data_IF_653092514669
#
_entry.id   IF_653092514669
#
_cell.length_a   1.000
_cell.length_b   1.000
_cell.length_c   1.000
_cell.angle_alpha   90.00
_cell.angle_beta   90.00
_cell.angle_gamma   90.00
#
_symmetry.space_group_name_H-M   'P 1'
#
loop_
_entity.id
_entity.type
_entity.pdbx_description
1 polymer ?
#
# COMPACT_ATOMS: atom_id res chain seq x y z
N UNK A 1 -12.48 -24.01 3.72
CA UNK A 1 -13.82 -23.47 3.44
C UNK A 1 -15.04 -24.14 3.38
N UNK A 2 -15.90 -24.29 4.08
CA UNK A 2 -17.32 -25.00 3.53
C UNK A 2 -17.48 -25.04 2.40
N UNK A 3 -17.55 -23.73 1.62
CA UNK A 3 -18.29 -23.63 0.16
C UNK A 3 -17.18 -22.44 -0.58
N UNK A 4 -16.56 -22.62 -1.37
CA UNK A 4 -15.81 -22.18 -2.46
C UNK A 4 -16.28 -20.85 -3.14
N UNK A 5 -17.71 -21.08 -3.38
CA UNK A 5 -18.35 -20.28 -4.67
C UNK A 5 -19.25 -19.34 -3.68
N UNK A 6 -19.48 -19.53 -2.58
CA UNK A 6 -19.99 -18.69 -1.51
C UNK A 6 -18.99 -18.40 -0.63
N UNK A 7 -18.11 -18.31 -0.19
CA UNK A 7 -16.67 -17.63 0.20
C UNK A 7 -17.14 -18.11 1.92
N UNK A 8 -18.10 -18.94 2.43
CA UNK A 8 -18.22 -19.93 3.50
C UNK A 8 -16.99 -21.08 4.18
N UNK A 9 -16.18 -19.64 4.84
CA UNK A 9 -15.19 -20.33 5.83
C UNK A 9 -15.54 -21.34 6.72
N UNK A 10 -14.47 -22.10 7.27
CA UNK A 10 -14.61 -23.51 8.13
C UNK A 10 -15.03 -22.82 9.18
N UNK A 11 -14.87 -21.73 10.13
CA UNK A 11 -15.00 -21.14 11.59
C UNK A 11 -15.22 -19.64 11.57
N UNK A 12 -16.44 -19.20 11.74
CA UNK A 12 -16.30 -17.45 11.82
C UNK A 12 -15.99 -17.61 13.24
N UNK A 13 -15.05 -16.44 13.00
CA UNK A 13 -15.02 -16.20 14.72
C UNK A 13 -14.93 -14.36 14.61
N UNK A 14 -16.22 -13.81 13.58
CA UNK A 14 -15.61 -12.14 13.78
C UNK A 14 -15.57 -11.54 14.94
N UNK A 15 -14.95 -10.28 14.64
CA UNK A 15 -14.82 -9.24 15.84
C UNK A 15 -15.39 -8.75 15.57
N UNK A 16 -15.64 -8.18 17.32
CA UNK A 16 -16.27 -7.08 17.67
C UNK A 16 -15.88 -5.36 17.24
N UNK A 17 -14.41 -5.44 17.20
CA UNK A 17 -13.32 -4.24 17.26
C UNK A 17 -12.16 -4.21 16.58
N UNK A 18 -12.05 -3.25 16.05
CA UNK A 18 -11.01 -3.70 15.17
C UNK A 18 -10.67 -3.64 13.79
N UNK A 19 -11.80 -2.88 13.29
CA UNK A 19 -12.52 -3.20 12.00
C UNK A 19 -13.36 -1.78 11.60
N UNK A 20 -13.12 -1.05 10.32
CA UNK A 20 -14.33 -0.16 10.04
C UNK A 20 -15.51 -0.32 9.54
N UNK A 21 -17.17 -0.85 10.03
CA UNK A 21 -17.91 -0.83 9.39
C UNK A 21 -17.80 -0.32 7.56
N UNK A 22 -18.24 -1.32 7.12
CA UNK A 22 -18.37 -0.82 5.14
C UNK A 22 -17.39 -0.83 4.95
N UNK A 23 -16.85 0.24 3.54
CA UNK A 23 -15.46 0.51 2.38
C UNK A 23 -15.56 1.34 1.89
N UNK A 24 -16.49 2.27 2.27
CA UNK A 24 -16.54 3.96 2.50
C UNK A 24 -16.89 3.97 1.00
N UNK A 25 -17.64 3.09 -0.01
CA UNK A 25 -17.99 3.20 -1.33
C UNK A 25 -17.45 2.70 -2.07
N UNK A 26 -15.99 2.08 -1.67
CA UNK A 26 -15.08 1.42 -2.96
C UNK A 26 -15.04 0.25 -2.87
N UNK A 27 -15.05 -0.42 -4.15
CA UNK A 27 -15.04 -1.65 -4.02
C UNK A 27 -13.71 -2.55 -3.96
N UNK A 28 -14.37 -3.61 -3.70
CA UNK A 28 -12.77 -4.69 -3.75
C UNK A 28 -12.15 -5.07 -4.97
N UNK A 29 -10.68 -4.71 -5.22
CA UNK A 29 -9.93 -4.93 -6.56
C UNK A 29 -8.95 -6.08 -6.16
N UNK A 30 -8.47 -6.18 -4.81
CA UNK A 30 -6.78 -6.75 -4.65
C UNK A 30 -7.18 -7.68 -3.05
N UNK A 31 -6.52 -8.49 -3.40
CA UNK A 31 -6.10 -9.82 -2.45
C UNK A 31 -4.55 -9.58 -1.76
N UNK A 32 -4.35 -8.78 -0.42
CA UNK A 32 -2.89 -9.09 0.38
C UNK A 32 -2.92 -10.01 1.24
N UNK A 33 -1.67 -10.56 0.59
CA UNK A 33 -1.35 -11.73 1.35
C UNK A 33 -0.44 -11.19 2.59
N UNK A 34 -0.75 -12.05 3.44
CA UNK A 34 0.28 -12.15 5.16
C UNK A 34 0.62 -13.42 5.66
N UNK A 35 1.51 -13.01 6.46
CA UNK A 35 2.09 -14.35 7.22
C UNK A 35 1.85 -13.57 8.98
N UNK A 36 1.48 -14.57 9.95
CA UNK A 36 1.36 -13.83 11.01
C UNK A 36 2.43 -13.88 11.87
N UNK A 37 3.59 -14.81 11.51
CA UNK A 37 4.75 -14.37 12.25
C UNK A 37 5.10 -15.03 13.13
N UNK A 38 4.07 -16.61 12.95
CA UNK A 38 4.07 -17.39 14.22
C UNK A 38 3.02 -18.44 13.65
N UNK A 39 2.66 -19.57 14.47
CA UNK A 39 2.08 -20.39 14.26
C UNK A 39 0.68 -20.57 14.45
N UNK A 40 -0.13 -19.39 14.69
CA UNK A 40 -1.56 -18.70 14.93
C UNK A 40 -2.51 -19.61 15.05
N UNK A 41 -3.19 -20.01 15.57
CA UNK A 41 -4.73 -20.63 14.96
C UNK A 41 -6.07 -19.78 14.82
N UNK A 42 -7.07 -20.13 14.15
CA UNK A 42 -8.22 -19.09 14.04
C UNK A 42 -8.38 -18.00 14.91
N UNK A 43 -8.61 -19.10 16.27
CA UNK A 43 -8.64 -18.66 17.82
C UNK A 43 -7.86 -17.78 18.03
N UNK A 44 -6.46 -17.87 17.80
CA UNK A 44 -5.72 -17.68 17.95
C UNK A 44 -5.14 -16.01 17.59
N UNK A 45 -5.53 -15.86 16.46
CA UNK A 45 -5.48 -14.44 15.44
C UNK A 45 -6.37 -13.73 16.09
N UNK A 46 -7.97 -14.03 16.49
CA UNK A 46 -8.89 -13.58 17.08
C UNK A 46 -8.62 -12.84 18.41
N UNK A 47 -7.78 -13.84 19.42
CA UNK A 47 -7.35 -13.58 20.47
C UNK A 47 -6.56 -12.02 20.42
N UNK A 48 -5.39 -12.57 19.75
CA UNK A 48 -4.77 -11.08 19.48
C UNK A 48 -5.50 -10.09 19.01
N UNK A 49 -6.39 -10.20 18.06
CA UNK A 49 -7.10 -8.89 17.42
C UNK A 49 -8.11 -8.22 18.62
N UNK A 50 -8.35 -8.32 19.72
CA UNK A 50 -9.41 -8.19 20.99
C UNK A 50 -8.68 -6.91 20.97
N UNK A 51 -7.34 -7.00 21.54
CA UNK A 51 -6.69 -5.98 22.07
C UNK A 51 -5.42 -5.27 21.23
N UNK A 52 -4.98 -5.85 20.43
CA UNK A 52 -4.33 -5.21 18.98
C UNK A 52 -5.15 -4.74 18.37
N UNK A 53 -4.77 -3.44 18.00
CA UNK A 53 -5.31 -2.01 16.95
C UNK A 53 -4.85 -2.54 15.50
N UNK A 54 -5.31 -3.88 14.67
CA UNK A 54 -4.94 -4.62 13.52
C UNK A 54 -6.34 -5.79 13.25
N UNK A 55 -6.26 -6.11 12.40
CA UNK A 55 -6.98 -7.33 11.43
C UNK A 55 -6.81 -7.85 10.51
N UNK A 56 -7.55 -8.88 10.16
CA UNK A 56 -7.46 -9.43 8.60
C UNK A 56 -8.50 -9.66 8.72
N UNK A 57 -8.96 -9.84 7.12
CA UNK A 57 -10.52 -10.74 6.76
C UNK A 57 -10.73 -12.19 6.82
N UNK A 58 -9.36 -12.67 6.52
CA UNK A 58 -9.25 -13.97 6.60
C UNK A 58 -7.93 -14.97 7.52
N UNK A 59 -8.44 -15.74 8.18
CA UNK A 59 -6.94 -16.75 8.78
C UNK A 59 -7.08 -17.87 8.08
N UNK A 60 -5.71 -18.83 7.79
CA UNK A 60 -5.19 -19.83 7.44
C UNK A 60 -4.48 -20.49 8.16
N UNK A 61 -4.83 -21.83 8.93
CA UNK A 61 -4.14 -21.95 9.96
C UNK A 61 -3.17 -22.92 9.24
N UNK A 62 -2.29 -23.50 9.85
CA UNK A 62 -1.39 -24.53 9.48
C UNK A 62 -2.13 -25.80 9.38
N UNK A 63 -2.93 -26.68 9.36
CA UNK A 63 -3.51 -27.39 8.95
C UNK A 63 -4.20 -27.09 7.55
N UNK A 64 -4.67 -26.24 7.28
CA UNK A 64 -5.43 -25.28 6.15
C UNK A 64 -6.70 -25.08 6.30
N UNK A 65 -7.16 -25.33 7.71
CA UNK A 65 -8.23 -24.20 8.18
C UNK A 65 -8.85 -23.34 7.97
N UNK A 66 -9.53 -22.65 7.29
CA UNK A 66 -9.97 -21.20 6.99
C UNK A 66 -10.81 -20.29 7.93
N UNK A 67 -10.46 -19.54 8.36
CA UNK A 67 -11.42 -18.79 9.59
C UNK A 67 -11.65 -17.19 9.01
N UNK A 68 -12.87 -16.93 8.70
CA UNK A 68 -13.34 -15.40 8.78
C UNK A 68 -13.00 -14.34 10.49
N UNK A 69 -12.82 -13.63 10.02
CA UNK A 69 -12.15 -12.55 11.35
C UNK A 69 -13.00 -11.88 11.18
N UNK A 70 -13.40 -10.65 9.86
CA UNK A 70 -14.05 -9.63 9.88
C UNK A 70 -14.67 -9.98 8.09
N UNK A 71 -16.25 -9.54 8.07
CA UNK A 71 -16.78 -9.47 6.91
C UNK A 71 -16.10 -8.94 6.08
N UNK A 72 -16.39 -9.36 4.46
CA UNK A 72 -16.16 -8.49 3.81
C UNK A 72 -16.78 -7.31 3.31
N UNK A 73 -18.04 -7.65 3.80
CA UNK A 73 -18.30 -5.76 3.63
C UNK A 73 -17.56 -4.83 4.76
N UNK A 74 -16.72 -5.28 5.32
CA UNK A 74 -16.24 -4.34 6.36
C UNK A 74 -14.74 -4.40 5.72
N UNK A 75 -13.93 -3.36 6.53
CA UNK A 75 -12.92 -3.01 6.51
C UNK A 75 -12.22 -3.26 7.46
N UNK A 76 -10.94 -4.32 7.31
CA UNK A 76 -10.06 -4.63 8.12
C UNK A 76 -9.22 -3.97 8.35
N UNK A 77 -8.12 -3.65 9.19
CA UNK A 77 -6.73 -2.87 9.48
C UNK A 77 -5.85 -3.67 9.30
N UNK A 78 -5.80 -4.55 8.11
CA UNK A 78 -4.77 -5.12 8.22
C UNK A 78 -3.10 -4.83 7.43
N UNK A 79 -3.28 -3.60 6.16
CA UNK A 79 -2.19 -3.34 5.51
C UNK A 79 -1.17 -1.87 5.50
N UNK A 80 -1.48 -1.61 7.08
CA UNK A 80 -1.16 -0.37 7.25
C UNK A 80 -0.88 0.66 6.27
N UNK A 81 -1.92 0.81 5.24
CA UNK A 81 -2.48 1.88 4.52
C UNK A 81 -3.64 1.97 4.49
N UNK A 82 -4.16 2.78 4.33
CA UNK A 82 -5.78 3.44 4.92
C UNK A 82 -6.47 2.90 3.39
N UNK A 83 -5.92 3.29 2.33
CA UNK A 83 -6.70 2.89 1.09
C UNK A 83 -6.85 1.64 0.56
N UNK A 84 -5.51 0.96 0.95
CA UNK A 84 -5.72 -0.32 0.45
C UNK A 84 -6.11 -1.46 1.84
N UNK A 85 -6.51 -1.17 2.60
CA UNK A 85 -7.83 -1.75 3.38
C UNK A 85 -8.70 -1.41 3.20
N UNK A 86 -9.39 -0.55 2.88
CA UNK A 86 -10.71 0.12 2.07
C UNK A 86 -11.09 -0.70 1.09
N UNK A 87 -9.86 -1.54 0.13
CA UNK A 87 -10.36 -1.87 -1.65
C UNK A 87 -9.79 -3.39 -1.38
N UNK A 88 -9.10 -4.01 -0.36
CA UNK A 88 -8.33 -5.41 -0.33
C UNK A 88 -8.90 -6.01 0.83
N UNK A 89 -8.97 -7.55 0.45
CA UNK A 89 -9.33 -8.61 1.56
C UNK A 89 -7.56 -8.97 2.02
N UNK A 90 -7.38 -8.55 3.14
CA UNK A 90 -6.36 -9.68 4.02
C UNK A 90 -6.66 -10.53 4.51
N UNK A 91 -5.66 -12.10 3.70
CA UNK A 91 -5.31 -13.40 4.26
C UNK A 91 -4.06 -13.36 5.05
N UNK A 92 -4.34 -13.60 6.42
CA UNK A 92 -3.15 -14.21 7.06
C UNK A 92 -2.51 -15.78 7.01
N UNK A 93 -1.95 -15.96 6.68
CA UNK A 93 -1.39 -17.72 7.09
C UNK A 93 -0.51 -17.84 8.17
N UNK A 94 -0.47 -18.94 8.87
CA UNK A 94 0.20 -19.27 9.94
C UNK A 94 1.82 -20.00 9.06
N UNK A 95 2.48 -19.60 10.03
CA UNK A 95 3.94 -20.34 9.49
C UNK A 95 4.12 -21.64 10.59
N UNK A 96 4.66 -22.12 10.28
CA UNK A 96 5.64 -23.71 10.77
C UNK A 96 6.65 -23.34 10.90
N UNK A 97 7.48 -22.67 10.68
CA UNK A 97 9.18 -22.16 11.09
C UNK A 97 9.45 -20.75 11.06
N UNK A 98 10.50 -19.98 11.85
CA UNK A 98 10.74 -18.73 11.90
C UNK A 98 12.56 -18.79 11.17
N UNK A 99 13.05 -19.19 10.96
CA UNK A 99 14.32 -19.25 10.40
C UNK A 99 14.67 -20.78 9.41
N UNK A 100 14.41 -20.70 8.17
CA UNK A 100 13.67 -19.41 7.63
C UNK A 100 12.52 -19.93 8.03
N UNK A 101 11.62 -18.43 7.53
CA UNK A 101 10.09 -18.56 7.47
C UNK A 101 9.01 -19.37 6.69
N UNK A 102 8.67 -19.83 6.91
CA UNK A 102 7.69 -20.90 5.86
C UNK A 102 6.41 -21.74 6.71
N UNK A 103 5.83 -21.34 5.43
CA UNK A 103 4.38 -22.00 5.55
C UNK A 103 3.61 -23.50 5.41
N UNK A 104 3.34 -24.37 6.16
CA UNK A 104 2.58 -25.91 5.84
C UNK A 104 2.08 -25.80 4.79
N UNK A 105 2.00 -26.92 3.60
CA UNK A 105 2.10 -27.39 2.30
C UNK A 105 0.35 -27.65 2.52
N UNK A 106 -0.33 -27.33 3.89
CA UNK A 106 -1.75 -27.46 3.88
C UNK A 106 -2.49 -26.05 4.01
N UNK A 107 -1.43 -25.02 4.32
CA UNK A 107 -1.53 -23.65 4.19
C UNK A 107 -1.07 -22.64 3.28
N UNK A 108 -0.52 -23.20 2.33
CA UNK A 108 0.23 -22.89 1.04
C UNK A 108 -1.07 -23.55 0.14
N UNK A 109 -1.98 -24.30 0.11
CA UNK A 109 -2.97 -24.78 -0.63
C UNK A 109 -4.03 -24.59 -0.77
N UNK A 110 -4.56 -24.15 0.89
CA UNK A 110 -5.94 -23.81 0.60
C UNK A 110 -6.03 -22.38 0.59
N UNK A 111 -4.47 -21.43 1.30
CA UNK A 111 -4.61 -20.30 1.10
C UNK A 111 -4.61 -19.51 -0.37
N UNK A 112 -3.83 -20.56 -1.25
CA UNK A 112 -3.79 -20.25 -2.49
C UNK A 112 -5.37 -20.85 -3.33
N UNK A 113 -6.26 -21.34 -2.75
CA UNK A 113 -7.17 -21.60 -3.56
C UNK A 113 -8.67 -20.27 -2.83
N UNK A 114 -8.46 -19.77 -1.49
CA UNK A 114 -9.24 -19.03 -1.08
C UNK A 114 -8.39 -17.71 -2.09
N UNK A 115 -7.73 -17.21 -2.20
CA UNK A 115 -7.29 -16.13 -3.16
C UNK A 115 -7.82 -16.51 -4.49
N UNK A 116 -7.83 -17.37 -5.08
CA UNK A 116 -8.37 -17.77 -6.31
C UNK A 116 -10.15 -17.57 -5.81
N UNK A 117 -10.35 -18.44 -5.04
CA UNK A 117 -12.10 -17.91 -4.68
C UNK A 117 -12.68 -16.43 -4.38
N UNK A 118 -11.61 -15.89 -4.01
CA UNK A 118 -12.08 -14.29 -3.70
C UNK A 118 -12.21 -13.83 -5.17
N UNK A 119 -10.87 -14.06 -5.98
CA UNK A 119 -10.93 -13.26 -7.38
C UNK A 119 -12.11 -13.76 -8.25
N UNK A 120 -12.59 -14.91 -8.05
CA UNK A 120 -13.42 -15.21 -8.70
C UNK A 120 -14.54 -14.62 -8.15
N UNK A 121 -15.26 -14.74 -7.24
CA UNK A 121 -16.09 -14.35 -6.04
C UNK A 121 -16.64 -12.81 -7.07
N UNK A 122 -15.23 -11.60 -6.48
CA UNK A 122 -15.44 -10.41 -6.61
C UNK A 122 -14.94 -10.13 -7.90
N UNK A 123 -14.63 -11.12 -9.17
CA UNK A 123 -14.00 -10.53 -10.83
C UNK A 123 -13.20 -10.00 -11.17
N UNK A 124 -12.30 -10.00 -10.08
CA UNK A 124 -10.70 -9.52 -9.69
C UNK A 124 -10.08 -10.08 -10.97
N UNK A 125 -10.53 -11.33 -11.80
CA UNK A 125 -9.76 -12.11 -12.82
C UNK A 125 -8.67 -13.00 -12.27
N UNK A 126 -8.06 -13.78 -12.99
CA UNK A 126 -7.26 -14.75 -12.45
C UNK A 126 -5.82 -15.02 -11.73
N UNK A 127 -5.66 -14.91 -10.60
CA UNK A 127 -4.84 -14.22 -9.78
C UNK A 127 -3.29 -14.10 -10.51
N UNK A 128 -2.78 -13.03 -9.88
CA UNK A 128 -1.55 -12.53 -10.84
C UNK A 128 -0.90 -11.52 -9.51
N UNK A 129 0.39 -12.29 -9.41
CA UNK A 129 1.21 -10.93 -8.85
C UNK A 129 1.28 -9.74 -9.07
N UNK A 130 1.19 -8.95 -8.55
CA UNK A 130 1.44 -7.08 -8.41
C UNK A 130 0.13 -6.76 -9.68
N UNK A 131 -0.63 -7.63 -9.60
CA UNK A 131 -2.22 -7.08 -10.28
C UNK A 131 -3.26 -7.12 -9.37
N UNK A 132 -3.84 -8.16 -9.07
CA UNK A 132 -4.97 -7.93 -8.07
C UNK A 132 -4.68 -9.05 -6.80
N UNK A 133 -3.26 -9.69 -7.12
CA UNK A 133 -2.59 -10.32 -5.64
C UNK A 133 -1.35 -9.34 -4.87
N UNK A 134 -1.05 -9.12 -4.19
CA UNK A 134 -0.12 -8.33 -3.78
C UNK A 134 0.09 -8.61 -2.16
N UNK A 135 1.84 -8.45 -1.76
CA UNK A 135 2.43 -8.61 -1.07
C UNK A 135 1.97 -7.60 0.39
N UNK A 136 1.77 -7.41 1.63
CA UNK A 136 1.48 -6.61 2.84
C UNK A 136 3.14 -5.48 2.71
N UNK A 137 3.93 -5.87 2.23
CA UNK A 137 5.26 -5.60 1.78
C UNK A 137 4.94 -4.21 0.76
N UNK A 138 4.25 -4.26 -0.38
CA UNK A 138 3.83 -3.61 -1.02
C UNK A 138 3.18 -2.28 -0.50
N UNK A 139 2.61 -2.68 1.10
CA UNK A 139 1.89 -0.97 1.13
C UNK A 139 2.50 -0.63 2.57
N UNK A 140 3.45 -1.34 3.37
CA UNK A 140 3.77 -0.99 4.31
C UNK A 140 5.39 -1.57 4.45
N UNK A 141 6.07 -1.00 5.51
CA UNK A 141 7.87 -1.73 5.67
C UNK A 141 7.61 -2.40 6.23
N UNK A 142 7.51 -3.53 5.62
CA UNK A 142 7.28 -4.60 7.03
C UNK A 142 8.41 -6.38 6.09
N UNK A 143 8.43 -7.35 6.52
CA UNK A 143 9.09 -8.38 6.17
C UNK A 143 7.57 -9.19 5.52
N UNK A 144 6.87 -8.75 5.87
CA UNK A 144 5.66 -9.22 5.68
C UNK A 144 5.14 -9.69 3.93
N UNK A 145 4.80 -10.54 3.53
CA UNK A 145 4.49 -12.30 4.01
C UNK A 145 5.45 -13.06 3.88
N UNK A 146 7.07 -12.51 4.25
CA UNK A 146 8.08 -13.49 4.28
C UNK A 146 7.75 -14.41 3.14
N UNK A 147 7.96 -15.76 3.69
CA UNK A 147 8.17 -17.16 2.42
C UNK A 147 7.06 -16.91 1.53
N UNK A 148 6.09 -16.51 1.49
CA UNK A 148 4.92 -16.17 0.56
C UNK A 148 5.49 -15.18 -0.59
N UNK A 149 6.15 -14.40 -0.38
CA UNK A 149 6.44 -13.35 -0.93
C UNK A 149 8.49 -13.71 -1.13
N UNK A 150 8.82 -14.85 -0.77
CA UNK A 150 10.30 -15.23 -0.65
C UNK A 150 9.79 -16.85 -1.68
N UNK A 151 10.53 -17.67 -0.69
CA UNK A 151 10.46 -18.63 -1.16
C UNK A 151 9.77 -19.95 -2.02
N UNK A 152 8.76 -19.46 -1.32
CA UNK A 152 7.24 -20.07 -1.41
C UNK A 152 6.09 -19.40 -2.42
N UNK A 153 6.44 -18.45 -2.88
CA UNK A 153 5.96 -17.36 -3.66
C UNK A 153 5.39 -18.08 -5.46
N UNK A 154 6.17 -18.88 -5.70
CA UNK A 154 5.36 -19.08 -7.28
C UNK A 154 4.47 -20.62 -6.88
N UNK A 155 5.42 -21.16 -5.86
CA UNK A 155 4.17 -22.32 -5.60
C UNK A 155 2.71 -22.24 -4.88
N UNK A 156 2.69 -20.88 -4.55
CA UNK A 156 1.60 -20.64 -4.44
C UNK A 156 1.20 -19.45 -5.17
N UNK A 157 1.06 -18.73 -5.91
CA UNK A 157 0.77 -18.36 -7.02
C UNK A 157 0.39 -19.36 -8.33
N UNK A 158 1.14 -20.39 -8.52
CA UNK A 158 1.22 -21.79 -8.96
C UNK A 158 -0.40 -22.31 -8.98
N UNK A 159 -0.59 -22.55 -7.18
CA UNK A 159 -1.57 -23.03 -7.44
C UNK A 159 -3.00 -22.49 -6.88
N UNK A 160 -2.77 -21.25 -6.94
CA UNK A 160 -4.45 -19.93 -6.93
C UNK A 160 -4.84 -19.97 -7.92
N UNK A 161 -4.16 -20.05 -9.20
CA UNK A 161 -4.23 -20.10 -10.44
C UNK A 161 -4.66 -21.46 -11.03
N UNK A 162 -3.88 -22.42 -10.84
CA UNK A 162 -4.73 -24.14 -10.81
C UNK A 162 -6.12 -24.09 -10.16
N UNK A 163 -6.52 -23.63 -8.91
CA UNK A 163 -7.31 -23.35 -8.26
C UNK A 163 -8.47 -22.68 -9.17
N UNK A 164 -8.23 -21.20 -9.32
CA UNK A 164 -8.83 -20.88 -10.03
C UNK A 164 -9.30 -21.25 -11.37
N UNK A 165 -8.80 -21.55 -12.50
CA UNK A 165 -8.69 -22.25 -13.80
C UNK A 165 -9.73 -23.74 -13.51
N UNK A 166 -9.58 -24.52 -12.45
CA UNK A 166 -10.62 -25.47 -11.96
C UNK A 166 -11.66 -24.98 -12.10
N UNK A 167 -11.99 -23.58 -10.45
CA UNK A 167 -13.09 -22.92 -10.21
C UNK A 167 -14.11 -22.53 -11.67
N UNK A 168 -13.26 -22.25 -12.87
CA UNK A 168 -13.81 -21.42 -13.96
C UNK A 168 -14.01 -22.31 -15.05
N UNK A 169 -13.62 -23.72 -14.99
CA UNK A 169 -14.52 -25.26 -16.09
C UNK A 169 -13.07 -24.75 -17.10
N UNK A 170 -11.69 -24.51 -16.69
CA UNK A 170 -10.39 -24.17 -17.89
C UNK A 170 -10.83 -23.52 -18.86
N UNK A 171 -12.03 -22.86 -18.74
CA UNK A 171 -12.23 -21.43 -19.62
C UNK A 171 -10.82 -20.30 -19.32
N UNK A 172 -10.25 -19.94 -19.63
CA UNK A 172 -9.77 -18.45 -19.75
C UNK A 172 -10.40 -17.86 -19.56
N UNK A 173 -10.63 -17.04 -18.24
CA UNK A 173 -11.27 -15.92 -17.55
C UNK A 173 -11.32 -14.45 -18.47
N UNK A 174 -12.42 -14.21 -19.02
CA UNK A 174 -11.97 -12.87 -19.17
C UNK A 174 -11.04 -12.26 -18.93
N UNK A 175 -10.11 -11.47 -20.02
CA UNK A 175 -9.35 -10.39 -19.60
C UNK A 175 -9.63 -9.29 -18.72
N UNK A 176 -9.73 -9.08 -17.96
CA UNK A 176 -10.31 -7.95 -16.77
C UNK A 176 -10.69 -7.13 -18.30
N UNK A 177 -12.31 -6.46 -17.82
CA UNK A 177 -12.41 -6.06 -19.06
C UNK A 177 -12.62 -4.86 -18.41
N UNK A 178 -11.41 -3.92 -19.36
CA UNK A 178 -11.57 -2.40 -19.73
C UNK A 178 -12.55 -2.58 -20.83
N UNK A 179 -13.28 -1.87 -20.92
CA UNK A 179 -14.42 -1.59 -21.58
C UNK A 179 -13.89 -1.17 -22.99
N UNK A 180 -14.06 -1.65 -24.16
CA UNK A 180 -13.47 -1.42 -25.12
C UNK A 180 -13.63 0.14 -26.27
N UNK A 181 -12.69 0.19 -26.32
CA UNK A 181 -12.24 1.86 -26.89
C UNK A 181 -13.51 2.28 -28.08
N UNK A 182 -14.39 3.50 -27.64
CA UNK A 182 -15.01 4.23 -28.66
C UNK A 182 -13.88 5.16 -29.07
N UNK A 183 -13.80 5.34 -30.74
CA UNK A 183 -12.88 5.74 -31.28
C UNK A 183 -12.35 7.46 -30.81
N UNK A 184 -11.35 7.38 -29.90
CA UNK A 184 -10.78 8.48 -30.27
C UNK A 184 -10.91 10.07 -29.64
N UNK A 185 -10.56 10.22 -28.20
CA UNK A 185 -9.17 11.42 -28.16
C UNK A 185 -8.87 10.75 -26.92
N UNK A 186 -7.51 10.54 -26.67
CA UNK A 186 -6.53 9.97 -25.59
C UNK A 186 -7.50 10.93 -24.12
N UNK A 187 -7.93 10.47 -23.46
CA UNK A 187 -8.72 10.97 -22.22
C UNK A 187 -7.88 11.20 -21.29
N UNK A 188 -6.54 12.18 -21.27
CA UNK A 188 -5.68 12.57 -20.43
C UNK A 188 -6.40 12.70 -18.98
N UNK A 189 -7.60 13.05 -19.16
CA UNK A 189 -8.34 13.54 -17.22
C UNK A 189 -8.12 11.82 -16.95
N UNK A 190 -8.87 10.70 -17.63
CA UNK A 190 -8.97 9.39 -16.81
C UNK A 190 -7.27 8.87 -17.01
N UNK A 191 -6.37 8.77 -17.78
CA UNK A 191 -4.67 8.91 -17.18
C UNK A 191 -4.87 9.55 -15.86
N UNK A 192 -4.77 10.63 -15.92
CA UNK A 192 -4.38 11.66 -14.50
C UNK A 192 -5.07 10.88 -13.29
N UNK A 193 -6.48 10.43 -13.58
CA UNK A 193 -7.10 9.83 -12.25
C UNK A 193 -6.05 8.76 -11.83
N UNK A 194 -6.04 7.66 -13.36
CA UNK A 194 -5.28 6.42 -13.31
C UNK A 194 -3.73 6.69 -12.41
N UNK A 195 -3.08 7.85 -13.06
CA UNK A 195 -1.89 8.09 -12.40
C UNK A 195 -1.74 8.79 -10.67
N UNK A 196 -2.97 9.13 -10.38
CA UNK A 196 -3.81 9.77 -8.96
C UNK A 196 -3.75 8.33 -8.01
N UNK A 197 -4.29 7.67 -8.53
CA UNK A 197 -4.61 5.97 -8.11
C UNK A 197 -3.59 5.21 -7.86
N UNK A 198 -2.25 5.56 -8.40
CA UNK A 198 -0.80 4.59 -8.56
C UNK A 198 -0.88 3.43 -9.59
N UNK A 199 -1.95 3.79 -10.61
CA UNK A 199 -1.98 2.90 -11.61
C UNK A 199 -0.47 2.58 -12.36
N UNK A 200 -0.27 3.53 -12.38
CA UNK A 200 1.06 3.29 -13.19
C UNK A 200 2.20 3.16 -12.92
N UNK A 201 2.12 3.13 -11.56
CA UNK A 201 3.48 3.18 -10.79
C UNK A 201 4.48 4.54 -10.22
N UNK A 202 5.61 4.81 -9.81
CA UNK A 202 6.18 6.00 -9.92
C UNK A 202 7.22 5.70 -10.22
N UNK A 203 7.87 7.09 -10.57
CA UNK A 203 8.99 7.21 -11.61
C UNK A 203 9.22 7.27 -12.84
N UNK A 204 10.46 6.76 -13.13
CA UNK A 204 10.65 5.65 -15.02
C UNK A 204 9.94 4.74 -15.18
N UNK A 205 9.08 3.68 -14.14
CA UNK A 205 7.95 2.79 -14.26
C UNK A 205 7.15 4.03 -15.08
N UNK A 206 6.18 4.65 -14.58
CA UNK A 206 5.42 5.53 -14.60
C UNK A 206 5.77 6.53 -16.00
N UNK A 207 6.94 6.85 -15.89
CA UNK A 207 7.21 7.27 -17.72
C UNK A 207 7.38 6.31 -18.67
N UNK A 208 7.73 5.42 -18.48
CA UNK A 208 7.70 4.05 -19.90
C UNK A 208 6.48 3.78 -20.06
N UNK A 209 5.59 3.94 -19.07
CA UNK A 209 4.06 3.28 -18.97
C UNK A 209 3.19 4.42 -19.63
N UNK A 210 3.44 5.64 -19.30
CA UNK A 210 2.71 6.92 -19.91
C UNK A 210 3.41 6.95 -21.44
N UNK A 211 4.82 6.79 -21.41
CA UNK A 211 5.31 7.09 -22.91
C UNK A 211 5.38 8.58 -23.30
N UNK A 212 4.67 8.79 -24.05
CA UNK A 212 4.48 10.48 -24.94
C UNK A 212 3.50 11.20 -24.58
N UNK A 213 2.40 10.62 -23.69
CA UNK A 213 1.35 11.21 -22.75
C UNK A 213 2.14 11.70 -21.21
N UNK A 214 3.31 11.17 -20.86
CA UNK A 214 3.38 11.67 -19.95
C UNK A 214 3.62 13.09 -19.66
N UNK A 215 4.02 14.04 -19.94
CA UNK A 215 4.12 15.50 -19.82
C UNK A 215 2.60 15.92 -19.88
N UNK A 216 1.89 15.83 -20.88
CA UNK A 216 0.48 16.05 -20.63
C UNK A 216 -0.20 15.17 -19.53
N UNK A 217 -0.59 14.18 -19.32
CA UNK A 217 -1.02 13.76 -18.24
C UNK A 217 -0.57 14.13 -16.85
N UNK A 218 0.75 14.64 -17.00
CA UNK A 218 1.36 14.68 -15.68
C UNK A 218 0.59 16.46 -15.39
N UNK A 219 0.87 17.33 -16.33
CA UNK A 219 -0.05 18.56 -16.68
C UNK A 219 -1.43 18.58 -15.90
N UNK A 220 -2.64 17.51 -15.91
CA UNK A 220 -3.11 17.67 -15.48
C UNK A 220 -3.59 16.86 -14.49
N UNK A 221 -2.56 15.95 -13.67
CA UNK A 221 -2.51 15.48 -12.23
C UNK A 221 -1.65 17.07 -11.88
N UNK A 222 -0.95 18.03 -12.17
CA UNK A 222 -0.20 18.77 -11.23
C UNK A 222 -1.47 19.89 -11.17
N UNK A 223 -2.48 20.16 -12.12
CA UNK A 223 -3.49 20.76 -12.31
C UNK A 223 -4.75 20.83 -11.23
N UNK A 224 -4.92 19.00 -10.47
CA UNK A 224 -6.05 18.48 -9.94
C UNK A 224 -5.48 18.37 -8.00
N UNK A 225 -4.08 18.56 -8.36
CA UNK A 225 -3.31 19.20 -6.91
C UNK A 225 -3.67 20.62 -6.54
N UNK A 226 -4.00 21.51 -7.49
CA UNK A 226 -3.77 22.52 -7.23
C UNK A 226 -3.30 23.54 -6.75
N UNK A 227 -1.97 23.28 -8.23
CA UNK A 227 -0.90 24.62 -8.98
C UNK A 227 -2.05 24.86 -9.89
N UNK A 228 -2.37 26.09 -9.69
CA UNK A 228 -2.92 27.09 -11.19
C UNK A 228 -1.87 27.59 -11.57
N UNK A 229 -1.75 27.73 -12.78
CA UNK A 229 -0.10 28.63 -13.49
C UNK A 229 -1.19 29.76 -13.34
N UNK A 230 -0.97 30.96 -12.68
CA UNK A 230 -0.52 32.38 -12.55
C UNK A 230 -0.90 33.14 -11.11
N UNK A 231 0.07 33.60 -11.44
CA UNK A 231 0.73 35.05 -10.88
C UNK A 231 1.72 35.75 -9.79
N UNK A 232 2.76 35.79 -9.70
CA UNK A 232 3.61 36.76 -9.36
C UNK A 232 4.27 36.93 -7.96
N UNK A 233 5.41 37.06 -8.35
CA UNK A 233 6.12 37.54 -7.04
C UNK A 233 7.68 38.11 -7.52
N UNK A 234 8.12 37.92 -8.21
CA UNK A 234 9.53 38.57 -8.31
C UNK A 234 11.10 38.52 -7.93
N UNK A 235 11.93 38.31 -8.66
CA UNK A 235 12.77 38.31 -9.53
C UNK A 235 14.90 38.02 -8.85
N UNK A 236 15.02 37.32 -9.68
CA UNK A 236 16.84 37.01 -9.40
C UNK A 236 17.01 35.80 -10.47
N UNK A 237 17.66 35.97 -11.57
CA UNK A 237 18.00 35.28 -12.77
C UNK A 237 19.57 34.59 -12.41
N UNK A 238 19.11 33.11 -13.37
CA UNK A 238 20.45 33.06 -13.75
C UNK A 238 20.53 30.96 -14.09
N UNK A 239 19.89 30.83 -15.30
CA UNK A 239 21.06 29.89 -16.06
C UNK A 239 20.21 27.85 -15.59
N UNK A 240 19.39 27.59 -16.30
CA UNK A 240 20.04 26.04 -16.55
C UNK A 240 19.72 24.73 -15.97
N UNK A 241 18.87 25.28 -14.64
CA UNK A 241 18.41 23.49 -13.54
C UNK A 241 17.26 24.21 -13.27
N UNK A 242 16.54 23.39 -12.89
CA UNK A 242 15.28 23.54 -12.18
C UNK A 242 15.77 23.75 -10.42
N UNK A 243 14.92 25.09 -10.10
CA UNK A 243 15.44 25.91 -8.83
C UNK A 243 15.13 25.20 -7.83
N UNK A 244 16.10 25.07 -6.74
CA UNK A 244 15.98 24.53 -5.29
C UNK A 244 14.40 24.23 -4.77
N UNK A 245 14.13 25.11 -4.75
CA UNK A 245 12.46 25.08 -4.54
C UNK A 245 11.62 24.93 -5.41
N UNK A 246 11.97 24.17 -6.65
CA UNK A 246 10.61 24.00 -7.49
C UNK A 246 11.19 22.11 -7.50
N UNK A 247 12.25 21.77 -7.43
CA UNK A 247 13.05 20.48 -6.71
C UNK A 247 12.30 19.96 -5.38
N UNK A 248 12.29 20.95 -4.43
CA UNK A 248 11.69 20.52 -2.84
C UNK A 248 9.72 20.95 -2.70
N UNK A 249 9.88 21.22 -3.85
CA UNK A 249 8.09 20.58 -4.30
C UNK A 249 7.76 20.01 -4.56
N UNK A 250 8.54 19.64 -5.86
CA UNK A 250 8.38 17.76 -6.50
C UNK A 250 8.72 16.74 -5.69
N UNK A 251 9.83 17.30 -4.59
CA UNK A 251 10.21 16.01 -3.37
C UNK A 251 9.36 15.88 -2.72
N UNK A 252 8.25 17.10 -2.08
CA UNK A 252 7.36 16.82 -1.18
C UNK A 252 6.26 16.29 -1.62
N UNK A 253 5.82 16.63 -3.32
CA UNK A 253 4.86 15.81 -4.33
C UNK A 253 5.27 14.59 -4.30
N UNK A 254 6.31 14.05 -4.01
CA UNK A 254 6.50 12.48 -3.85
C UNK A 254 7.27 12.06 -5.38
N UNK A 255 7.39 12.50 -6.01
CA UNK A 255 8.32 12.70 -7.54
C UNK A 255 9.89 12.34 -7.40
N UNK A 256 10.48 12.08 -6.21
CA UNK A 256 11.97 11.30 -6.34
C UNK A 256 11.78 10.43 -5.63
N UNK A 257 10.56 9.73 -5.24
CA UNK A 257 10.67 8.50 -4.26
C UNK A 257 11.13 9.22 -2.80
N UNK A 258 11.57 8.04 -2.07
CA UNK A 258 12.23 8.05 -0.96
C UNK A 258 13.64 7.72 -0.18
N UNK A 259 14.10 8.00 0.58
CA UNK A 259 15.61 7.31 0.89
C UNK A 259 16.68 7.87 -0.41
N UNK A 260 17.16 6.68 -0.36
CA UNK A 260 18.46 6.57 -0.83
C UNK A 260 17.90 6.89 -3.06
N UNK A 261 16.48 6.56 -3.21
CA UNK A 261 16.09 6.78 -4.45
C UNK A 261 16.06 8.23 -4.83
N UNK A 262 15.63 9.22 -3.64
CA UNK A 262 15.60 10.51 -3.80
C UNK A 262 17.19 11.33 -3.63
N UNK A 263 18.16 11.02 -3.46
CA UNK A 263 18.85 11.04 -3.17
C UNK A 263 19.80 10.85 -4.50
N UNK A 264 19.51 9.54 -5.15
CA UNK A 264 20.08 9.10 -6.34
C UNK A 264 19.62 10.10 -7.47
N UNK A 265 18.21 10.42 -7.40
CA UNK A 265 17.22 11.34 -8.32
C UNK A 265 17.64 13.09 -8.74
N UNK A 266 18.45 13.11 -7.04
CA UNK A 266 18.55 14.89 -7.20
C UNK A 266 20.11 15.15 -7.46
N UNK A 267 20.97 13.92 -7.31
CA UNK A 267 22.54 14.25 -6.50
C UNK A 267 22.93 14.61 -6.13
N UNK A 268 23.62 16.08 -7.14
CA UNK A 268 24.63 16.72 -6.32
C UNK A 268 23.68 17.54 -5.12
N UNK A 269 22.29 18.04 -5.92
CA UNK A 269 21.21 18.93 -5.45
C UNK A 269 20.36 18.44 -4.52
N UNK A 270 20.49 17.49 -3.94
CA UNK A 270 20.06 16.54 -3.18
C UNK A 270 20.11 17.35 -1.52
N UNK A 271 21.44 18.06 -0.52
CA UNK A 271 21.31 18.51 0.21
C UNK A 271 20.75 19.47 0.19
N UNK A 272 20.73 19.97 -1.15
CA UNK A 272 20.00 21.90 -1.26
C UNK A 272 18.26 21.73 -1.07
N UNK A 273 17.89 20.59 -2.14
CA UNK A 273 16.42 20.59 -1.76
C UNK A 273 16.17 19.98 -0.59
N UNK A 274 16.67 18.66 -0.21
CA UNK A 274 15.94 18.62 1.19
C UNK A 274 16.32 19.36 2.55
N UNK A 275 17.17 20.49 2.52
CA UNK A 275 16.54 21.46 3.16
C UNK A 275 15.92 22.65 2.87
N UNK A 276 15.67 22.49 1.91
CA UNK A 276 14.72 23.38 1.22
C UNK A 276 13.40 23.29 1.54
N UNK A 277 13.06 21.38 1.42
CA UNK A 277 11.76 20.98 2.07
C UNK A 277 11.76 21.11 3.49
N UNK A 278 12.53 20.86 4.19
CA UNK A 278 12.63 20.93 5.48
C UNK A 278 12.03 22.59 5.99
N UNK A 279 12.76 23.54 5.25
CA UNK A 279 11.93 24.95 5.29
C UNK A 279 10.79 25.38 5.06
N UNK A 280 10.45 25.15 3.80
CA UNK A 280 9.27 25.06 2.92
C UNK A 280 7.91 24.06 4.07
N UNK A 281 8.85 22.84 4.83
CA UNK A 281 7.43 22.45 5.69
C UNK A 281 7.46 23.64 6.92
N UNK A 282 8.44 24.58 7.77
CA UNK A 282 8.59 24.81 8.76
C UNK A 282 8.44 26.63 8.24
N UNK A 283 7.65 26.96 7.04
CA UNK A 283 7.58 28.34 6.85
C UNK A 283 5.53 28.33 6.51
N UNK A 284 5.46 28.77 7.59
CA UNK A 284 3.95 29.31 7.73
C UNK A 284 3.52 30.28 8.31
N UNK A 285 4.61 31.59 8.22
CA UNK A 285 4.35 32.94 9.21
C UNK A 285 4.80 33.44 10.30
N UNK A 286 5.25 33.57 11.17
CA UNK A 286 5.08 34.61 12.02
C UNK A 286 5.33 34.50 13.60
N UNK A 287 6.30 34.83 14.68
CA UNK A 287 6.87 34.71 15.35
C UNK A 287 7.47 33.64 16.10
N UNK A 288 8.54 33.76 16.83
CA UNK A 288 8.51 32.41 17.23
C UNK A 288 7.65 30.96 18.39
N UNK A 289 7.67 30.08 17.55
CA UNK A 289 6.67 29.37 18.62
C UNK A 289 7.78 27.93 18.65
N UNK A 290 7.00 27.62 19.87
CA UNK A 290 7.13 26.00 20.14
C UNK A 290 7.17 25.09 19.18
N UNK A 291 8.37 24.30 18.66
CA UNK A 291 7.82 23.43 17.67
C UNK A 291 6.73 22.15 18.14
N UNK A 292 6.22 22.63 17.21
CA UNK A 292 4.58 21.49 16.76
C UNK A 292 5.16 20.01 16.65
N UNK A 293 5.33 19.25 18.02
CA UNK A 293 5.69 18.50 18.03
C UNK A 293 4.58 16.94 17.34
N UNK A 294 3.10 17.34 17.23
CA UNK A 294 2.28 16.92 17.30
C UNK A 294 2.22 17.08 14.78
N UNK A 295 2.28 18.01 14.37
CA UNK A 295 2.43 18.14 13.22
C UNK A 295 3.80 16.97 12.54
N UNK A 296 5.07 17.28 13.49
CA UNK A 296 6.25 16.21 12.85
C UNK A 296 5.90 15.02 13.43
N UNK A 297 5.16 15.04 14.13
CA UNK A 297 4.73 13.36 14.57
C UNK A 297 3.78 12.61 13.42
N UNK A 298 2.84 13.96 12.70
CA UNK A 298 1.99 13.43 11.55
C UNK A 298 3.02 13.28 10.38
N UNK A 299 4.00 14.39 10.13
CA UNK A 299 4.56 14.37 9.28
C UNK A 299 5.98 12.72 9.64
N UNK A 300 5.81 12.86 10.23
CA UNK A 300 6.93 10.69 10.72
C UNK A 300 5.80 9.88 10.42
N UNK A 301 4.75 9.80 10.44
CA UNK A 301 3.62 8.87 10.14
C UNK A 301 3.81 8.99 8.69
N UNK A 302 3.64 10.12 7.99
CA UNK A 302 3.46 10.01 6.67
C UNK A 302 4.86 9.70 6.13
N UNK A 303 6.12 9.28 6.56
CA UNK A 303 7.47 8.83 6.16
C UNK A 303 8.36 10.33 5.63
N UNK A 304 7.52 11.68 6.30
CA UNK A 304 8.52 12.51 5.65
C UNK A 304 9.82 12.64 6.31
N UNK A 305 10.37 11.78 7.41
CA UNK A 305 11.53 12.07 8.22
C UNK A 305 12.27 10.85 7.65
N UNK A 306 12.17 9.28 7.25
CA UNK A 306 12.67 8.38 6.78
C UNK A 306 12.37 7.55 8.31
N UNK A 307 13.24 6.51 8.62
CA UNK A 307 13.61 5.33 9.78
C UNK A 307 14.77 5.34 10.42
N UNK A 308 14.88 4.84 11.47
CA UNK A 308 15.82 4.38 12.29
C UNK A 308 16.66 5.53 12.66
N UNK A 309 17.82 5.95 12.41
CA UNK A 309 18.79 6.61 12.60
C UNK A 309 19.02 8.00 11.77
N UNK A 310 18.04 7.68 10.41
CA UNK A 310 17.48 9.22 9.55
C UNK A 310 16.72 9.44 10.46
N UNK A 311 15.53 9.02 10.89
CA UNK A 311 14.79 9.79 11.99
C UNK A 311 15.30 10.36 12.52
N UNK A 312 16.15 9.94 13.73
CA UNK A 312 16.66 10.39 14.55
C UNK A 312 17.89 11.45 14.33
N UNK A 313 17.98 11.45 13.04
CA UNK A 313 19.20 12.64 13.21
C UNK A 313 18.11 13.92 12.66
N UNK A 314 17.30 13.81 11.49
CA UNK A 314 16.62 14.79 11.42
C UNK A 314 15.69 15.05 12.30
N UNK A 315 15.42 14.61 13.10
CA UNK A 315 14.53 15.62 14.17
C UNK A 315 15.20 15.66 15.72
N UNK A 316 16.29 15.51 15.51
CA UNK A 316 17.41 16.10 16.60
C UNK A 316 17.43 15.19 17.93
N UNK A 317 17.09 16.82 18.80
CA UNK A 317 16.74 17.22 19.87
C UNK A 317 15.32 16.41 20.07
N UNK A 318 14.63 17.14 19.11
CA UNK A 318 13.03 16.63 19.09
C UNK A 318 12.32 15.44 18.76
N UNK A 319 13.74 14.76 18.57
CA UNK A 319 13.18 12.94 18.42
C UNK A 319 12.55 12.08 19.07
N UNK A 320 13.02 12.17 20.45
CA UNK A 320 12.43 11.32 21.56
C UNK A 320 10.65 12.01 21.81
N UNK A 321 10.85 13.66 21.92
CA UNK A 321 9.03 13.80 22.09
C UNK A 321 7.43 13.51 21.03
N UNK A 322 8.88 13.73 19.68
CA UNK A 322 8.32 13.54 18.26
C UNK A 322 7.67 11.86 18.53
N UNK A 323 8.87 11.15 18.71
CA UNK A 323 8.50 9.50 18.57
C UNK A 323 7.45 9.26 19.73
N UNK A 324 7.64 9.82 20.79
CA UNK A 324 6.59 9.45 22.14
C UNK A 324 5.10 9.67 21.59
N UNK A 325 5.06 11.04 20.36
CA UNK A 325 3.37 11.25 20.13
C UNK A 325 3.28 10.15 18.67
N UNK A 326 4.62 9.88 17.85
CA UNK A 326 4.18 8.87 17.07
C UNK A 326 3.79 7.61 17.74
N UNK A 327 4.25 6.91 18.86
CA UNK A 327 3.89 6.06 19.27
C UNK A 327 2.24 6.22 20.13
N UNK A 328 2.22 7.10 20.89
CA UNK A 328 0.79 7.48 21.36
C UNK A 328 -0.23 7.60 20.06
N UNK A 329 -0.12 8.12 19.08
CA UNK A 329 -0.87 8.18 18.02
C UNK A 329 -1.54 6.87 17.07
N UNK A 330 -0.19 5.58 17.43
CA UNK A 330 0.16 4.60 16.44
C UNK A 330 -0.59 3.58 17.57
N UNK A 331 -0.77 4.10 18.96
CA UNK A 331 -1.17 2.76 19.88
C UNK A 331 0.31 1.97 20.12
N UNK A 332 1.36 2.19 20.52
CA UNK A 332 2.49 1.88 20.93
C UNK A 332 2.91 2.40 22.79
#
# INVERSE_FOLDING_TARGET
MKNWDTLEADEDMILTTHYTPGRSGRKIDKVLVHHNAGNLSIAGCYSVWQTREASAHYQVDANGRIGQLVWDADTAWHAGNWEANLTSIGIEHADISTNPWKVSDATLDNGAHLVAALCKHYGLGRPAWGVNVFPHSAFSSTECPASLYGSQKDAYMAKAQAWYDSMTGGKPAPKPSTPAPAPQAADLNALADAVIRGDYGNGETRRARLGDKYDAVMAIVNQRYGITAGSNGNSGGGNGGASIDDLARRAINGEFGNGEQRKAALGANYQAVQARVNQMLGQGGGSAPSVDLNALADAVIRGDYGNGDQRRNALGANYAAVQAIVNKKLGY
#
